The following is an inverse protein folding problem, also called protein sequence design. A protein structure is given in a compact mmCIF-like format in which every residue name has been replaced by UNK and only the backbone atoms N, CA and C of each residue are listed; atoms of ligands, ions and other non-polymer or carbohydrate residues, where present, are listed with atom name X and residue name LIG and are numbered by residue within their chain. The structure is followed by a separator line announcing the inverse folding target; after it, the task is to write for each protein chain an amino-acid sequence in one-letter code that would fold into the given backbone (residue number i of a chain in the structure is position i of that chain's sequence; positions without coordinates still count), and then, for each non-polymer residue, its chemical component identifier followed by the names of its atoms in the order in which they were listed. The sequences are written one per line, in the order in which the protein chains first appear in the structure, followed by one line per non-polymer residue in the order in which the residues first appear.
data_IF_488932158650
#
_entry.id   IF_488932158650
#
_cell.length_a   1.000
_cell.length_b   1.000
_cell.length_c   1.000
_cell.angle_alpha   90.00
_cell.angle_beta   90.00
_cell.angle_gamma   90.00
#
_symmetry.space_group_name_H-M   'P 1'
#
loop_
_entity.id
_entity.type
_entity.pdbx_description
1 polymer ?
#
# COMPACT_ATOMS: atom_id res chain seq x y z
N UNK A 1 0.35 -28.02 2.90
CA UNK A 1 0.87 -26.76 2.11
C UNK A 1 0.90 -25.71 3.37
N UNK A 2 2.20 -25.21 3.92
CA UNK A 2 2.58 -24.70 4.39
C UNK A 2 2.22 -23.23 4.55
N UNK A 3 1.69 -22.77 5.74
CA UNK A 3 1.31 -21.32 5.84
C UNK A 3 1.98 -20.10 5.23
N UNK A 4 2.92 -20.29 5.33
CA UNK A 4 4.03 -19.21 4.07
C UNK A 4 3.42 -19.45 3.07
N UNK A 5 3.53 -20.45 2.12
CA UNK A 5 3.42 -20.50 0.97
C UNK A 5 1.76 -20.05 0.69
N UNK A 6 1.00 -19.96 1.65
CA UNK A 6 -0.49 -19.04 1.31
C UNK A 6 -0.34 -17.56 1.57
N UNK A 7 0.16 -17.35 2.50
CA UNK A 7 0.78 -16.19 2.60
C UNK A 7 1.04 -15.21 1.61
N UNK A 8 2.38 -16.07 0.60
CA UNK A 8 3.28 -15.16 -0.16
C UNK A 8 2.57 -15.33 -1.72
N UNK A 9 1.55 -16.51 -1.65
CA UNK A 9 0.75 -16.18 -3.34
C UNK A 9 -0.40 -15.52 -2.90
N UNK A 10 -0.45 -14.81 -1.56
CA UNK A 10 -2.02 -13.61 -1.43
C UNK A 10 -1.10 -12.56 -1.89
N UNK A 11 0.19 -12.03 -0.96
CA UNK A 11 0.66 -11.19 -1.18
C UNK A 11 1.37 -10.92 -2.95
N UNK A 12 1.46 -11.82 -3.63
CA UNK A 12 2.44 -11.95 -4.74
C UNK A 12 0.58 -11.01 -5.61
N UNK A 13 -0.56 -11.58 -5.10
CA UNK A 13 -1.46 -11.53 -5.65
C UNK A 13 -2.21 -10.23 -5.46
N UNK A 14 -2.19 -9.33 -4.25
CA UNK A 14 -2.13 -8.15 -3.88
C UNK A 14 -1.33 -7.26 -4.67
N UNK A 15 0.16 -7.69 -4.84
CA UNK A 15 0.94 -6.54 -4.85
C UNK A 15 0.79 -6.48 -6.84
N UNK A 16 0.11 -7.41 -7.35
CA UNK A 16 -0.30 -7.28 -8.81
C UNK A 16 -1.50 -6.26 -9.23
N UNK A 17 -2.12 -6.60 -8.11
CA UNK A 17 -3.51 -5.81 -8.14
C UNK A 17 -3.13 -4.21 -7.85
N UNK A 18 -2.56 -4.09 -7.21
CA UNK A 18 -1.66 -2.97 -6.26
C UNK A 18 -1.38 -2.07 -7.26
N UNK A 19 -0.37 -3.03 -8.51
CA UNK A 19 0.46 -2.25 -9.29
C UNK A 19 -0.34 -1.32 -10.54
N UNK A 20 -1.44 -2.79 -10.58
CA UNK A 20 -2.25 -2.35 -11.92
C UNK A 20 -3.19 -1.16 -11.70
N UNK A 21 -3.45 -1.11 -10.56
CA UNK A 21 -4.19 0.34 -10.21
C UNK A 21 -3.71 1.58 -9.60
N UNK A 22 -2.25 1.19 -9.85
CA UNK A 22 -1.17 2.37 -9.75
C UNK A 22 -0.94 3.02 -11.53
N UNK A 23 -0.80 1.76 -11.62
CA UNK A 23 -0.55 2.56 -13.72
C UNK A 23 -1.79 3.21 -13.98
N UNK A 24 -2.54 3.31 -13.37
CA UNK A 24 -4.63 3.93 -14.01
C UNK A 24 -4.19 5.14 -13.24
N UNK A 25 -3.30 5.66 -12.35
CA UNK A 25 -3.47 7.34 -11.49
C UNK A 25 -3.20 7.89 -12.49
N UNK A 26 -4.13 9.05 -13.00
CA UNK A 26 -3.78 10.44 -13.99
C UNK A 26 -3.03 11.28 -12.78
N UNK A 27 -1.64 11.11 -13.50
CA UNK A 27 -0.55 12.13 -12.65
C UNK A 27 -0.97 13.72 -13.20
N UNK A 28 -2.06 13.95 -13.96
CA UNK A 28 -2.60 15.41 -14.21
C UNK A 28 -3.75 15.96 -13.43
N UNK A 29 -3.69 14.55 -12.53
CA UNK A 29 -5.31 14.83 -11.35
C UNK A 29 -4.86 14.61 -9.79
N UNK A 30 -3.21 14.52 -9.36
CA UNK A 30 -3.25 14.41 -8.23
C UNK A 30 -4.34 15.37 -6.97
N UNK A 31 -4.05 16.17 -7.73
CA UNK A 31 -4.76 16.96 -6.36
C UNK A 31 -6.25 16.97 -6.50
N UNK A 32 -6.98 16.16 -7.11
CA UNK A 32 -8.81 15.79 -7.10
C UNK A 32 -8.86 14.95 -5.78
N UNK A 33 -9.75 15.61 -4.95
CA UNK A 33 -10.49 14.86 -3.73
C UNK A 33 -12.28 14.12 -4.50
N UNK A 34 -12.05 12.49 -3.74
CA UNK A 34 -13.42 11.92 -4.11
C UNK A 34 -14.17 12.91 -3.27
N UNK A 35 -14.42 13.91 -1.81
CA UNK A 35 -14.90 14.38 -1.61
C UNK A 35 -13.56 14.98 -0.82
N UNK A 36 -14.19 16.45 -0.44
CA UNK A 36 -13.54 17.37 0.25
C UNK A 36 -12.75 16.73 1.65
N UNK A 37 -13.53 15.96 2.82
CA UNK A 37 -12.36 15.57 3.53
C UNK A 37 -11.44 14.45 3.32
N UNK A 38 -11.65 14.13 2.28
CA UNK A 38 -10.59 13.13 2.04
C UNK A 38 -9.13 13.06 1.59
N UNK A 39 -8.14 12.65 1.60
CA UNK A 39 -7.09 12.73 0.84
C UNK A 39 -7.09 12.80 -0.35
N UNK A 40 -6.17 13.72 -0.93
CA UNK A 40 -6.21 13.99 -2.79
C UNK A 40 -5.90 12.40 -3.10
N UNK A 41 -5.89 12.61 -4.79
CA UNK A 41 -5.60 11.20 -5.23
C UNK A 41 -4.25 10.93 -5.23
N UNK A 42 -3.36 12.05 -5.58
CA UNK A 42 -1.82 12.04 -5.15
C UNK A 42 -1.52 11.35 -3.69
N UNK A 43 -2.14 11.66 -2.55
CA UNK A 43 -1.60 11.13 -1.34
C UNK A 43 -2.37 9.87 -1.18
N UNK A 44 -3.73 9.31 -1.53
CA UNK A 44 -4.29 7.81 -1.18
C UNK A 44 -3.45 7.20 -2.52
N UNK A 45 -2.94 7.38 -3.71
CA UNK A 45 -2.02 6.30 -4.24
C UNK A 45 -0.66 6.20 -3.62
N UNK A 46 -0.05 7.11 -3.13
CA UNK A 46 1.03 7.54 -2.67
C UNK A 46 0.68 6.39 -1.10
N UNK A 47 -0.52 6.45 -0.29
CA UNK A 47 -0.75 5.57 1.13
C UNK A 47 -0.86 4.27 0.17
N UNK A 48 -1.46 3.46 -1.13
CA UNK A 48 -1.27 2.05 -1.38
C UNK A 48 0.23 1.70 -1.73
N UNK A 49 0.79 2.95 -2.45
CA UNK A 49 2.41 2.16 -3.14
C UNK A 49 3.34 2.05 -1.62
N UNK A 50 3.03 2.56 -0.73
CA UNK A 50 3.82 2.41 0.89
C UNK A 50 3.16 0.99 1.48
N UNK A 51 2.15 0.50 1.27
CA UNK A 51 1.57 -0.54 2.59
C UNK A 51 2.93 -1.91 2.51
N UNK A 52 3.25 -2.04 1.24
CA UNK A 52 4.22 -3.13 1.05
C UNK A 52 5.42 -2.88 1.86
N UNK A 53 6.14 -1.44 2.39
CA UNK A 53 6.92 -1.03 3.34
C UNK A 53 6.83 -1.53 4.93
N UNK A 54 5.72 -1.86 4.98
CA UNK A 54 5.30 -2.47 6.60
C UNK A 54 5.55 -4.12 6.95
N UNK A 55 5.74 -4.64 5.79
CA UNK A 55 6.34 -5.78 5.39
C UNK A 55 7.12 -6.29 6.32
N UNK A 56 8.36 -6.40 6.02
CA UNK A 56 9.57 -6.11 6.57
C UNK A 56 9.45 -5.91 8.57
N UNK A 57 9.54 -4.54 9.29
CA UNK A 57 9.20 -4.14 10.52
C UNK A 57 8.03 -5.00 11.23
N UNK A 58 6.87 -5.70 10.56
CA UNK A 58 5.56 -6.15 11.44
C UNK A 58 6.58 -7.61 11.67
N UNK A 59 7.06 -7.93 10.70
CA UNK A 59 7.85 -9.58 11.12
C UNK A 59 9.33 -9.47 11.91
N UNK A 60 9.75 -8.49 11.99
CA UNK A 60 10.95 -8.24 12.75
C UNK A 60 11.26 -7.41 13.76
N UNK A 61 9.97 -6.77 14.74
CA UNK A 61 9.98 -5.91 15.26
C UNK A 61 8.27 -6.20 16.28
N UNK A 62 8.89 -6.29 17.44
CA UNK A 62 7.64 -6.36 17.94
C UNK A 62 6.92 -4.73 18.62
N UNK A 63 7.30 -3.81 18.24
CA UNK A 63 7.20 -2.47 18.53
C UNK A 63 7.18 -1.60 17.32
N UNK A 64 6.42 -0.96 16.74
CA UNK A 64 6.64 0.11 16.21
C UNK A 64 6.88 1.39 17.23
N UNK A 65 8.25 2.20 16.98
CA UNK A 65 8.13 3.70 17.60
C UNK A 65 8.12 4.67 16.78
N UNK A 66 7.15 5.67 17.26
CA UNK A 66 6.90 6.61 16.24
C UNK A 66 7.75 7.98 16.53
N UNK A 67 8.58 8.18 17.61
CA UNK A 67 8.93 9.10 17.82
C UNK A 67 10.28 8.88 18.71
N UNK A 68 11.50 7.85 18.15
CA UNK A 68 12.38 6.89 18.91
C UNK A 68 13.43 7.85 19.84
#
# INVERSE_FOLDING_TARGET
MAIKDSILRQFDHIVAGTRSVLEAVPTDKLDWRPHEKSFTLGELAGHLANLPMWTAPTLEHDVFDVAP
#
